data_IF_654803215925
#
_entry.id   IF_654803215925
#
_cell.length_a   1.000
_cell.length_b   1.000
_cell.length_c   1.000
_cell.angle_alpha   90.00
_cell.angle_beta   90.00
_cell.angle_gamma   90.00
#
_symmetry.space_group_name_H-M   'P 1'
#
loop_
_entity.id
_entity.type
_entity.pdbx_description
1 polymer ?
#
# COMPACT_ATOMS: atom_id res chain seq x y z
N UNK A 1 -54.14 -15.36 -25.81
CA UNK A 1 -53.91 -13.99 -25.89
C UNK A 1 -52.95 -13.27 -24.61
N UNK A 2 -52.96 -13.90 -23.92
CA UNK A 2 -52.14 -14.01 -22.22
C UNK A 2 -51.02 -14.24 -22.47
N UNK A 3 -50.08 -15.09 -23.38
CA UNK A 3 -49.02 -15.52 -23.21
C UNK A 3 -48.27 -14.98 -24.21
N UNK A 4 -48.99 -13.84 -25.28
CA UNK A 4 -48.19 -12.50 -25.84
C UNK A 4 -47.46 -11.17 -25.24
N UNK A 5 -48.50 -11.46 -24.10
CA UNK A 5 -48.71 -9.85 -23.06
C UNK A 5 -47.35 -10.51 -22.08
N UNK A 6 -47.47 -11.52 -21.83
CA UNK A 6 -46.28 -12.13 -20.65
C UNK A 6 -44.62 -11.61 -21.10
N UNK A 7 -44.67 -11.93 -22.57
CA UNK A 7 -43.56 -12.47 -23.80
C UNK A 7 -42.94 -10.44 -23.95
N UNK A 8 -43.91 -9.63 -23.95
CA UNK A 8 -43.71 -8.31 -24.27
C UNK A 8 -42.95 -7.54 -23.38
N UNK A 9 -43.75 -7.88 -22.17
CA UNK A 9 -43.38 -7.19 -20.95
C UNK A 9 -42.09 -7.58 -20.50
N UNK A 10 -41.83 -9.16 -20.21
CA UNK A 10 -40.89 -9.57 -20.26
C UNK A 10 -39.28 -9.09 -21.20
N UNK A 11 -39.70 -8.56 -22.05
CA UNK A 11 -39.00 -8.30 -23.23
C UNK A 11 -38.98 -6.36 -22.97
N UNK A 12 -39.59 -6.02 -22.45
CA UNK A 12 -39.49 -4.38 -21.94
C UNK A 12 -38.93 -4.11 -20.56
N UNK A 13 -38.74 -4.86 -19.69
CA UNK A 13 -38.25 -4.98 -18.40
C UNK A 13 -37.17 -5.18 -18.83
N UNK A 14 -36.04 -6.51 -19.84
CA UNK A 14 -34.83 -6.35 -20.38
C UNK A 14 -34.59 -5.05 -20.73
N UNK A 15 -34.75 -4.55 -21.76
CA UNK A 15 -34.47 -3.24 -22.18
C UNK A 15 -34.23 -1.94 -21.26
N UNK A 16 -35.10 -2.10 -19.98
CA UNK A 16 -34.88 -1.06 -19.59
C UNK A 16 -34.18 -1.18 -18.41
N UNK A 17 -33.49 -2.74 -18.14
CA UNK A 17 -32.31 -2.69 -17.74
C UNK A 17 -30.81 -2.97 -18.08
N UNK A 18 -30.88 -2.62 -19.24
CA UNK A 18 -29.59 -2.63 -20.25
C UNK A 18 -29.17 -1.43 -19.81
N UNK A 19 -29.60 -0.02 -19.84
CA UNK A 19 -28.85 1.17 -19.43
C UNK A 19 -28.09 1.11 -18.25
N UNK A 20 -28.81 0.42 -17.19
CA UNK A 20 -27.89 0.31 -15.81
C UNK A 20 -26.52 -0.47 -16.12
N UNK A 21 -26.39 -1.06 -17.10
CA UNK A 21 -25.07 -1.97 -17.11
C UNK A 21 -24.37 -1.35 -18.27
N UNK A 22 -24.83 -0.48 -19.20
CA UNK A 22 -24.08 0.29 -19.92
C UNK A 22 -23.72 1.65 -19.60
N UNK A 23 -23.79 1.81 -18.64
CA UNK A 23 -22.76 2.89 -17.82
C UNK A 23 -21.42 1.97 -17.01
N UNK A 24 -20.55 1.36 -18.02
CA UNK A 24 -19.27 1.13 -17.57
C UNK A 24 -18.77 2.14 -16.85
N UNK A 25 -18.77 2.01 -15.72
CA UNK A 25 -18.14 2.84 -14.58
C UNK A 25 -16.90 2.99 -15.23
N UNK A 26 -16.70 4.17 -15.10
CA UNK A 26 -15.27 4.86 -15.06
C UNK A 26 -14.40 4.48 -14.11
N UNK A 27 -13.93 3.42 -14.29
CA UNK A 27 -12.91 2.70 -13.00
C UNK A 27 -12.13 3.86 -12.61
N UNK A 28 -12.74 4.69 -11.06
CA UNK A 28 -11.50 5.61 -10.51
C UNK A 28 -10.11 5.23 -11.07
N UNK A 29 -9.36 5.95 -11.51
CA UNK A 29 -7.93 5.45 -12.14
C UNK A 29 -7.27 5.10 -10.78
N UNK A 30 -6.89 4.01 -10.76
CA UNK A 30 -5.92 3.73 -9.48
C UNK A 30 -5.32 5.09 -9.18
N UNK A 31 -5.03 5.54 -7.87
CA UNK A 31 -4.56 6.54 -7.07
C UNK A 31 -2.94 6.41 -7.60
N UNK A 32 -1.96 7.29 -7.50
CA UNK A 32 -0.31 6.66 -7.69
C UNK A 32 0.21 5.43 -6.03
N UNK A 33 0.79 4.50 -6.38
CA UNK A 33 1.22 3.48 -5.43
C UNK A 33 2.13 4.71 -4.50
N UNK A 34 2.19 4.53 -3.26
CA UNK A 34 2.97 5.49 -2.42
C UNK A 34 4.59 4.48 -2.34
N UNK A 35 5.41 5.46 -2.75
CA UNK A 35 6.67 4.55 -1.96
C UNK A 35 7.43 5.59 -0.63
N UNK A 36 7.37 4.60 0.27
CA UNK A 36 8.04 4.83 1.45
C UNK A 36 8.92 4.07 1.94
N UNK A 37 10.01 4.83 2.50
CA UNK A 37 10.69 4.77 3.30
C UNK A 37 10.61 4.74 4.88
N UNK A 38 10.86 4.25 6.05
CA UNK A 38 11.02 3.92 7.71
C UNK A 38 11.79 3.40 8.06
N UNK A 39 12.69 5.04 8.29
CA UNK A 39 14.17 4.85 8.93
C UNK A 39 14.15 5.57 10.46
N UNK A 40 14.70 5.44 11.02
CA UNK A 40 15.29 5.59 12.11
C UNK A 40 15.92 7.26 12.86
N UNK A 41 16.56 7.75 11.46
CA UNK A 41 16.91 9.78 11.47
C UNK A 41 17.24 9.74 10.43
N UNK A 42 16.69 11.37 10.43
CA UNK A 42 17.43 12.17 9.17
C UNK A 42 18.81 12.48 9.46
N UNK A 43 19.39 12.68 11.10
CA UNK A 43 20.24 13.39 11.44
C UNK A 43 21.23 12.78 11.12
N UNK A 44 21.62 11.23 10.66
CA UNK A 44 22.66 10.49 10.33
C UNK A 44 22.79 10.54 9.13
N UNK A 45 24.06 11.33 8.41
CA UNK A 45 23.76 10.75 6.90
C UNK A 45 23.71 10.04 6.11
N UNK A 46 24.28 8.91 6.21
CA UNK A 46 24.40 7.00 6.10
C UNK A 46 22.47 7.19 5.91
N UNK A 47 21.74 7.57 7.06
CA UNK A 47 20.15 7.67 6.77
C UNK A 47 19.21 8.23 5.74
N UNK A 48 19.70 9.62 5.81
CA UNK A 48 19.49 10.72 4.22
C UNK A 48 19.89 10.18 3.40
N UNK A 49 20.75 9.94 2.75
CA UNK A 49 21.26 9.37 2.00
C UNK A 49 19.96 8.21 1.35
N UNK A 50 19.10 7.69 2.29
CA UNK A 50 18.51 6.94 1.80
C UNK A 50 17.16 7.32 1.31
N UNK A 51 16.94 8.99 1.77
CA UNK A 51 15.72 9.59 1.35
C UNK A 51 15.87 10.36 0.24
N UNK A 52 17.03 11.01 -0.11
CA UNK A 52 17.60 11.10 -1.45
C UNK A 52 17.25 10.21 -2.70
N UNK A 53 18.04 8.58 -2.32
CA UNK A 53 17.31 7.70 -2.95
C UNK A 53 16.19 7.60 -3.38
N UNK A 54 15.17 7.53 -2.34
CA UNK A 54 13.84 7.46 -2.49
C UNK A 54 13.22 8.57 -3.27
N UNK A 55 13.05 9.69 -3.10
CA UNK A 55 13.32 10.93 -3.78
C UNK A 55 13.28 11.03 -5.04
N UNK A 56 14.42 10.62 -5.82
CA UNK A 56 14.74 10.63 -7.04
C UNK A 56 14.17 9.22 -7.47
N UNK A 57 13.78 8.18 -6.88
CA UNK A 57 13.14 6.73 -7.48
C UNK A 57 11.23 7.45 -7.43
N UNK A 58 11.28 8.37 -6.94
CA UNK A 58 9.63 8.76 -7.00
C UNK A 58 9.33 9.40 -7.76
N UNK A 59 10.61 10.79 -8.38
CA UNK A 59 10.70 11.66 -9.02
C UNK A 59 10.60 11.18 -10.81
N UNK A 60 11.26 9.57 -10.89
CA UNK A 60 11.81 9.12 -12.18
C UNK A 60 10.31 8.42 -12.37
N UNK A 61 9.68 7.96 -11.29
CA UNK A 61 8.18 6.81 -11.73
C UNK A 61 7.15 7.95 -11.42
N UNK A 62 7.44 9.29 -11.20
CA UNK A 62 6.47 9.93 -10.81
C UNK A 62 5.21 9.62 -9.59
N UNK A 63 5.94 9.03 -8.87
CA UNK A 63 5.02 8.67 -7.22
C UNK A 63 5.23 9.33 -6.52
N UNK A 64 4.34 9.37 -5.67
CA UNK A 64 4.62 10.27 -4.55
C UNK A 64 5.08 8.84 -3.51
N UNK A 65 5.91 10.19 -3.10
CA UNK A 65 7.12 9.60 -1.91
C UNK A 65 6.88 9.58 -0.29
N UNK A 66 6.99 9.18 0.61
CA UNK A 66 6.77 9.58 2.30
C UNK A 66 7.93 8.67 2.65
N UNK A 67 8.55 9.97 3.67
CA UNK A 67 9.44 9.24 4.49
C UNK A 67 8.78 9.55 6.01
N UNK A 68 9.39 8.23 6.64
CA UNK A 68 9.19 8.07 8.03
C UNK A 68 10.29 7.88 9.21
N UNK A 69 9.88 8.54 10.09
CA UNK A 69 11.52 8.63 10.89
C UNK A 69 11.21 8.51 12.69
N UNK A 70 11.89 7.73 13.26
CA UNK A 70 11.29 6.76 14.64
C UNK A 70 11.73 7.14 15.24
N UNK A 71 12.65 7.99 15.15
CA UNK A 71 13.42 8.74 16.02
C UNK A 71 14.12 7.91 17.39
N UNK A 72 14.47 6.61 17.08
CA UNK A 72 14.83 5.62 18.43
C UNK A 72 13.42 4.83 18.63
N UNK A 73 11.92 5.04 18.30
CA UNK A 73 11.28 4.53 19.22
C UNK A 73 10.75 3.24 18.09
N UNK A 74 10.80 1.94 18.71
CA UNK A 74 10.38 1.01 17.75
C UNK A 74 8.59 1.10 17.28
N UNK A 75 7.94 1.91 18.68
CA UNK A 75 6.37 1.83 19.04
C UNK A 75 6.08 2.96 18.04
N UNK A 76 6.43 4.42 17.68
CA UNK A 76 6.60 4.64 16.71
C UNK A 76 6.49 4.94 15.56
N UNK A 77 7.72 3.52 15.03
CA UNK A 77 8.01 2.99 13.55
C UNK A 77 6.71 2.11 12.98
N UNK A 78 6.20 1.19 14.06
CA UNK A 78 5.17 0.45 14.07
C UNK A 78 3.80 1.25 13.80
N UNK A 79 3.83 2.41 14.84
CA UNK A 79 2.41 2.73 14.62
C UNK A 79 2.09 3.70 13.55
N UNK A 80 3.35 5.04 12.83
CA UNK A 80 3.21 5.53 11.38
C UNK A 80 3.48 4.49 10.22
N UNK A 81 3.79 3.31 10.36
CA UNK A 81 3.61 2.62 9.00
C UNK A 81 2.57 1.70 9.31
N UNK A 82 1.27 1.48 10.34
CA UNK A 82 0.20 1.45 10.47
C UNK A 82 -0.30 2.15 9.63
N UNK A 83 -0.46 3.98 10.07
CA UNK A 83 -0.95 4.87 9.85
C UNK A 83 -1.06 5.03 8.54
N UNK A 84 0.83 4.99 8.01
CA UNK A 84 0.18 5.19 6.20
C UNK A 84 0.01 3.93 5.72
N UNK A 85 -0.40 3.03 6.33
CA UNK A 85 -0.68 1.59 5.07
C UNK A 85 -2.58 1.81 5.49
N UNK A 86 -2.90 2.39 6.14
CA UNK A 86 -4.03 2.85 6.22
C UNK A 86 -4.88 4.42 5.35
N UNK A 87 -4.19 5.29 5.80
CA UNK A 87 -4.36 6.59 4.74
C UNK A 87 -3.98 6.07 3.21
N UNK A 88 -3.05 5.31 2.50
CA UNK A 88 -2.81 4.82 1.32
C UNK A 88 -4.12 3.60 0.79
N UNK A 89 -5.05 2.88 2.13
CA UNK A 89 -5.64 2.05 1.77
C UNK A 89 -5.01 0.75 1.35
N UNK A 90 -3.83 0.56 1.96
CA UNK A 90 -3.06 -0.75 1.57
C UNK A 90 -2.05 -0.75 0.62
N UNK A 91 -2.28 0.93 -0.77
CA UNK A 91 -1.48 1.01 -1.81
C UNK A 91 -0.13 2.06 -1.89
N UNK A 92 0.81 1.21 -0.74
CA UNK A 92 2.17 1.84 -0.20
C UNK A 92 2.88 0.60 -0.28
N UNK A 93 4.12 0.47 -0.67
CA UNK A 93 5.67 -0.38 -0.46
C UNK A 93 6.18 0.50 0.29
N UNK A 94 7.09 -0.38 0.79
CA UNK A 94 8.39 0.01 2.17
C UNK A 94 9.47 -0.27 2.03
N UNK A 95 10.34 0.44 1.93
CA UNK A 95 11.78 0.13 2.98
C UNK A 95 11.98 0.25 4.20
N UNK A 96 12.30 -0.35 4.95
CA UNK A 96 11.89 -0.66 6.45
C UNK A 96 13.66 -0.57 7.23
N UNK A 97 14.36 0.66 7.81
CA UNK A 97 15.19 0.26 8.81
C UNK A 97 14.84 -0.02 9.67
N UNK A 98 14.27 -1.21 10.60
CA UNK A 98 13.88 -1.31 11.67
C UNK A 98 14.72 -0.40 12.87
N UNK A 99 14.09 -0.12 13.80
CA UNK A 99 14.84 0.44 15.14
C UNK A 99 15.42 -0.67 15.50
N UNK A 100 15.05 -1.55 15.75
CA UNK A 100 15.50 -2.77 17.07
C UNK A 100 15.58 -4.14 16.10
N UNK A 101 16.23 -4.77 15.70
CA UNK A 101 16.02 -6.46 15.14
C UNK A 101 14.78 -6.81 15.74
N UNK A 102 14.36 -7.25 17.13
CA UNK A 102 12.92 -7.66 17.11
C UNK A 102 11.76 -7.39 16.65
N UNK A 103 11.86 -5.36 16.00
CA UNK A 103 10.58 -4.99 15.43
C UNK A 103 10.61 -5.36 14.00
N UNK A 104 11.38 -6.27 13.73
CA UNK A 104 10.87 -6.59 12.16
C UNK A 104 9.90 -7.65 12.26
N UNK A 105 9.57 -8.62 13.15
CA UNK A 105 8.30 -9.53 13.33
C UNK A 105 7.25 -8.07 13.91
N UNK A 106 6.32 -7.88 14.41
CA UNK A 106 5.54 -7.11 14.02
C UNK A 106 5.64 -6.04 12.80
N UNK A 107 6.43 -5.18 12.50
CA UNK A 107 6.06 -5.12 11.18
C UNK A 107 5.95 -6.06 9.98
N UNK A 108 6.24 -6.82 9.62
CA UNK A 108 5.92 -8.43 8.79
C UNK A 108 4.95 -8.30 9.31
N UNK A 109 4.26 -8.92 10.16
CA UNK A 109 3.12 -9.20 10.08
C UNK A 109 1.71 -7.98 10.18
N UNK A 110 2.72 -7.09 10.53
CA UNK A 110 1.54 -5.72 9.68
C UNK A 110 1.23 -5.88 7.95
N UNK A 111 2.60 -5.71 7.84
CA UNK A 111 2.85 -5.56 6.08
C UNK A 111 2.05 -6.71 5.52
N UNK A 112 2.03 -7.57 5.71
CA UNK A 112 1.57 -8.79 5.33
C UNK A 112 0.51 -8.86 4.95
N UNK A 113 -0.14 -9.11 6.78
CA UNK A 113 -1.98 -9.09 6.73
C UNK A 113 -2.33 -7.88 5.85
N UNK A 114 -1.37 -6.65 5.30
CA UNK A 114 -1.83 -5.69 4.67
C UNK A 114 -2.11 -6.19 3.13
N UNK A 115 -1.30 -6.92 2.93
CA UNK A 115 -1.03 -7.20 1.37
C UNK A 115 0.09 -6.51 0.52
N UNK A 116 1.19 -5.22 1.93
CA UNK A 116 1.80 -5.01 1.14
C UNK A 116 3.19 -5.20 1.10
N UNK A 117 3.85 -4.55 -0.04
CA UNK A 117 5.09 -5.29 -0.33
C UNK A 117 6.24 -4.30 0.24
N UNK A 118 7.17 -5.10 1.23
CA UNK A 118 8.31 -3.99 1.69
C UNK A 118 9.53 -5.16 1.36
N UNK A 119 10.83 -4.70 1.86
CA UNK A 119 11.90 -4.84 2.40
C UNK A 119 12.46 -4.37 3.71
N UNK A 120 13.09 -5.51 4.29
CA UNK A 120 13.71 -4.95 5.51
C UNK A 120 15.43 -4.84 5.10
N UNK A 121 16.20 -3.35 5.94
CA UNK A 121 17.16 -3.27 5.69
C UNK A 121 17.73 -3.34 6.93
N UNK A 122 19.11 -3.58 7.05
CA UNK A 122 20.18 -3.82 7.91
C UNK A 122 19.83 -4.53 9.19
N UNK A 123 18.59 -4.37 9.72
CA UNK A 123 18.04 -5.03 10.86
C UNK A 123 16.98 -6.18 10.65
N UNK A 124 17.57 -7.29 11.76
CA UNK A 124 16.63 -8.90 11.86
C UNK A 124 17.00 -9.37 12.72
N UNK A 125 16.16 -10.03 13.13
CA UNK A 125 16.74 -10.93 14.33
C UNK A 125 17.18 -12.32 13.37
N UNK A 126 18.32 -13.02 14.11
CA UNK A 126 19.37 -13.92 13.73
C UNK A 126 18.10 -15.13 13.73
N UNK A 127 17.45 -15.52 14.26
CA UNK A 127 16.90 -16.89 14.17
C UNK A 127 15.82 -16.36 13.04
N UNK A 128 15.31 -15.55 12.33
CA UNK A 128 14.25 -14.62 11.06
C UNK A 128 15.61 -15.53 10.35
N UNK A 129 15.34 -16.89 9.20
CA UNK A 129 15.44 -16.98 7.98
C UNK A 129 15.07 -16.43 6.99
N UNK A 130 15.66 -15.41 6.16
CA UNK A 130 14.94 -15.22 4.70
C UNK A 130 15.63 -15.58 3.41
N UNK A 131 15.16 -17.16 3.31
CA UNK A 131 15.15 -17.94 2.19
C UNK A 131 16.73 -18.90 2.63
N UNK A 132 16.56 -20.11 2.61
CA UNK A 132 17.60 -21.31 2.30
C UNK A 132 17.83 -21.43 0.72
#
# INVERSE_FOLDING_TARGET
>A
MKKRGLLIIALAMLVLVTPLFAQGGKEAAASPTTLSIAIRTLTNPYQANYKVGADMLGELEGLPVVTLTCEGSSEKQLNDVRALVAKTNGNVVFMIDPNESPNVIPLARELDAAGVYWVSWWNKPEDVKVWV
#
